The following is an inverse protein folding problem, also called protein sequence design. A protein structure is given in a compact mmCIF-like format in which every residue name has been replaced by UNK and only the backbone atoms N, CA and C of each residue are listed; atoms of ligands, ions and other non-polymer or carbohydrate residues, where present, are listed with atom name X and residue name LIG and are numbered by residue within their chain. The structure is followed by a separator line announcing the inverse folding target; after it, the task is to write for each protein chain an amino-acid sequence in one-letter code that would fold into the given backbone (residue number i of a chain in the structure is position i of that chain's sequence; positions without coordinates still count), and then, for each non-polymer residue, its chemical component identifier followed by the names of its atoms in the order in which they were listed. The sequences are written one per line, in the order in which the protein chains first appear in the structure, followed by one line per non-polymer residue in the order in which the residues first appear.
data_IF_432999331769
#
_entry.id   IF_432999331769
#
_cell.length_a   1.000
_cell.length_b   1.000
_cell.length_c   1.000
_cell.angle_alpha   90.00
_cell.angle_beta   90.00
_cell.angle_gamma   90.00
#
_symmetry.space_group_name_H-M   'P 1'
#
loop_
_entity.id
_entity.type
_entity.pdbx_description
1 polymer ?
#
# COMPACT_ATOMS: atom_id res chain seq x y z
N UNK A 1 2.93 0.69 -15.75
CA UNK A 1 2.38 0.47 -14.47
C UNK A 1 2.37 -1.03 -14.32
N UNK A 2 2.76 -1.78 -13.71
CA UNK A 2 2.28 -3.33 -13.96
C UNK A 2 1.27 -3.65 -13.09
N UNK A 3 0.24 -4.14 -14.01
CA UNK A 3 -1.12 -4.85 -13.12
C UNK A 3 -0.75 -5.42 -11.86
N UNK A 4 -0.36 -6.72 -12.42
CA UNK A 4 0.33 -7.81 -11.24
C UNK A 4 0.41 -7.13 -10.21
N UNK A 5 2.05 -6.38 -10.05
CA UNK A 5 2.88 -5.89 -9.02
C UNK A 5 1.45 -5.01 -8.09
N UNK A 6 0.67 -3.96 -9.15
CA UNK A 6 0.14 -3.05 -8.22
C UNK A 6 -1.27 -3.90 -7.63
N UNK A 7 -1.54 -5.00 -8.76
CA UNK A 7 -3.05 -5.70 -7.95
C UNK A 7 -2.22 -6.33 -7.02
N UNK A 8 -1.18 -7.22 -6.64
CA UNK A 8 -0.66 -7.97 -5.09
C UNK A 8 -0.19 -6.75 -3.94
N UNK A 9 0.11 -5.39 -4.26
CA UNK A 9 -0.19 -4.62 -3.46
C UNK A 9 -1.36 -4.39 -3.03
N UNK A 10 -2.10 -4.09 -3.53
CA UNK A 10 -3.83 -3.72 -3.02
C UNK A 10 -4.40 -4.79 -2.20
N UNK A 11 -4.24 -6.20 -3.01
CA UNK A 11 -4.75 -7.08 -1.80
C UNK A 11 -3.95 -6.85 -0.79
N UNK A 12 -2.20 -6.96 -0.29
CA UNK A 12 -1.72 -6.59 0.74
C UNK A 12 -1.98 -5.83 1.94
N UNK A 13 -2.53 -5.10 1.11
CA UNK A 13 -2.94 -3.28 1.82
C UNK A 13 -4.26 -3.82 2.21
N UNK A 14 -5.11 -4.11 1.42
CA UNK A 14 -6.71 -4.61 2.10
C UNK A 14 -6.61 -5.17 3.30
N UNK A 15 -6.12 -6.52 3.14
CA UNK A 15 -5.62 -7.15 4.28
C UNK A 15 -5.27 -6.81 5.49
N UNK A 16 -3.77 -6.25 5.16
CA UNK A 16 -3.29 -5.26 6.32
C UNK A 16 -4.09 -4.41 6.99
N UNK A 17 -5.16 -3.62 6.16
CA UNK A 17 -6.41 -2.60 7.17
C UNK A 17 -7.32 -3.17 7.67
N UNK A 18 -7.69 -4.88 7.74
CA UNK A 18 -8.44 -5.53 7.77
C UNK A 18 -10.09 -5.14 6.70
N UNK A 19 -9.92 -5.14 5.63
CA UNK A 19 -10.74 -5.22 4.77
C UNK A 19 -11.20 -5.64 4.36
N UNK A 20 -12.47 -7.02 4.42
CA UNK A 20 -12.65 -7.88 3.27
C UNK A 20 -13.33 -7.32 1.80
N UNK A 21 -13.52 -7.67 0.65
CA UNK A 21 -14.14 -7.25 -0.70
C UNK A 21 -15.39 -6.43 -0.48
N UNK A 22 -16.03 -7.56 0.05
CA UNK A 22 -16.94 -6.34 0.93
C UNK A 22 -17.29 -5.08 1.49
N UNK A 23 -15.89 -5.01 2.42
CA UNK A 23 -16.04 -4.15 3.31
C UNK A 23 -15.22 -2.91 2.36
N UNK A 24 -14.06 -3.22 1.35
CA UNK A 24 -13.81 -2.07 0.63
C UNK A 24 -14.64 -1.87 -0.31
N UNK A 25 -15.59 -2.60 -0.85
CA UNK A 25 -16.63 -2.55 -1.51
C UNK A 25 -17.20 -0.80 -1.11
N UNK A 26 -18.06 -1.27 0.05
CA UNK A 26 -18.58 -0.26 0.95
C UNK A 26 -18.24 1.23 0.83
N UNK A 27 -16.92 1.14 1.20
CA UNK A 27 -15.76 2.28 1.59
C UNK A 27 -15.78 3.16 0.28
N UNK A 28 -15.38 2.03 -0.98
CA UNK A 28 -15.62 3.34 -2.13
C UNK A 28 -17.08 3.49 -2.63
N UNK A 29 -17.75 2.83 -2.15
CA UNK A 29 -19.19 3.46 -2.76
C UNK A 29 -19.38 4.61 -2.02
N UNK A 30 -19.21 4.85 -0.62
CA UNK A 30 -19.21 6.35 0.20
C UNK A 30 -18.50 7.02 -0.41
N UNK A 31 -17.44 7.06 -1.33
CA UNK A 31 -16.75 7.47 -2.16
C UNK A 31 -17.02 8.02 -3.29
N UNK A 32 -18.52 7.32 -3.87
CA UNK A 32 -19.11 7.31 -4.86
C UNK A 32 -17.78 6.63 -6.39
N UNK A 33 -17.60 5.43 -5.85
CA UNK A 33 -16.85 5.00 -6.96
C UNK A 33 -17.86 3.42 -6.71
N UNK A 34 -18.58 3.17 -7.52
CA UNK A 34 -19.28 2.16 -7.98
C UNK A 34 -18.71 0.89 -9.17
N UNK A 35 -18.28 -0.16 -8.51
CA UNK A 35 -17.64 -1.17 -8.64
C UNK A 35 -18.23 -2.30 -7.97
N UNK A 36 -18.27 -3.52 -8.76
CA UNK A 36 -18.55 -4.73 -8.39
C UNK A 36 -17.76 -5.71 -7.44
N UNK A 37 -17.74 -6.53 -7.07
CA UNK A 37 -16.99 -7.31 -6.15
C UNK A 37 -15.82 -8.09 -7.12
N UNK A 38 -16.36 -8.51 -8.14
CA UNK A 38 -15.69 -9.36 -9.26
C UNK A 38 -14.17 -8.36 -9.91
N UNK A 39 -14.87 -6.75 -10.09
CA UNK A 39 -14.15 -5.87 -10.73
C UNK A 39 -13.27 -5.39 -9.70
N UNK A 40 -13.38 -5.56 -8.49
CA UNK A 40 -12.55 -5.97 -7.53
C UNK A 40 -11.45 -6.49 -7.13
N UNK A 41 -12.04 -8.04 -7.47
CA UNK A 41 -10.81 -9.25 -7.55
C UNK A 41 -9.99 -8.78 -8.79
N UNK A 42 -10.70 -8.49 -10.09
CA UNK A 42 -9.81 -8.61 -10.90
C UNK A 42 -8.62 -7.29 -10.81
N UNK A 43 -8.74 -6.68 -10.09
CA UNK A 43 -7.88 -5.72 -9.58
C UNK A 43 -6.57 -6.39 -8.98
N UNK A 44 -6.79 -6.90 -8.11
CA UNK A 44 -5.81 -8.01 -7.08
C UNK A 44 -5.66 -8.86 -7.76
N UNK A 45 -5.82 -9.42 -9.05
CA UNK A 45 -5.57 -11.09 -9.92
C UNK A 45 -4.80 -10.30 -10.68
N UNK A 46 -4.23 -9.03 -11.05
CA UNK A 46 -3.82 -8.74 -12.00
C UNK A 46 -4.30 -8.53 -13.58
N UNK A 47 -5.61 -8.69 -13.93
CA UNK A 47 -5.96 -8.99 -14.58
C UNK A 47 -6.83 -8.15 -15.31
N UNK A 48 -6.77 -6.79 -14.74
CA UNK A 48 -7.25 -5.18 -14.98
C UNK A 48 -6.38 -4.32 -13.60
N UNK A 49 -5.98 -3.27 -14.71
CA UNK A 49 -5.41 -2.43 -14.05
C UNK A 49 -6.49 -1.31 -13.74
N UNK A 50 -6.99 -0.64 -12.76
CA UNK A 50 -7.71 0.23 -12.05
C UNK A 50 -7.20 1.58 -12.74
N UNK A 51 -7.91 2.53 -13.18
CA UNK A 51 -8.05 3.92 -13.06
C UNK A 51 -6.61 4.34 -12.51
N UNK A 52 -6.17 5.69 -12.50
CA UNK A 52 -5.21 6.24 -11.64
C UNK A 52 -6.02 7.23 -10.67
N UNK A 53 -7.15 7.41 -11.32
CA UNK A 53 -8.14 7.76 -9.73
C UNK A 53 -8.29 7.16 -8.85
N UNK A 54 -8.85 5.91 -9.30
CA UNK A 54 -9.17 4.59 -8.58
C UNK A 54 -8.25 4.64 -7.19
N UNK A 55 -6.81 3.93 -8.20
CA UNK A 55 -5.82 4.10 -7.09
C UNK A 55 -5.10 5.17 -6.12
N UNK A 56 -5.45 6.22 -6.58
CA UNK A 56 -5.31 7.50 -5.92
C UNK A 56 -6.12 7.27 -4.51
N UNK A 57 -7.22 7.14 -4.55
CA UNK A 57 -8.22 6.94 -3.77
C UNK A 57 -8.48 5.83 -2.87
N UNK A 58 -7.96 4.61 -3.42
CA UNK A 58 -7.17 2.98 -2.53
C UNK A 58 -6.06 3.72 -2.28
N UNK A 59 -5.08 4.14 -2.68
CA UNK A 59 -4.34 5.05 -1.90
C UNK A 59 -4.17 5.53 -0.33
N UNK A 60 -5.61 6.69 -0.60
CA UNK A 60 -5.80 7.23 0.24
C UNK A 60 -6.57 6.57 1.44
N UNK A 61 -7.44 5.59 1.42
CA UNK A 61 -8.35 4.54 2.04
C UNK A 61 -7.42 3.85 2.68
N UNK A 62 -5.83 3.49 2.00
CA UNK A 62 -5.43 2.39 2.56
C UNK A 62 -4.01 3.41 3.52
N UNK A 63 -4.08 4.26 3.70
CA UNK A 63 -2.71 5.18 4.16
C UNK A 63 -1.56 5.21 3.66
N UNK A 64 -1.38 4.63 2.25
CA UNK A 64 -0.27 4.64 1.91
C UNK A 64 -0.59 5.68 0.04
N UNK A 65 0.75 5.96 -0.44
CA UNK A 65 0.99 6.76 -1.99
C UNK A 65 1.19 6.29 -2.75
N UNK A 66 0.99 6.41 -3.73
CA UNK A 66 1.04 6.05 -5.49
C UNK A 66 2.82 5.59 -5.46
N UNK A 67 3.80 6.55 -5.10
CA UNK A 67 5.35 6.16 -4.93
C UNK A 67 5.20 4.65 -4.26
N UNK A 68 4.95 4.43 -3.42
CA UNK A 68 4.58 3.16 -2.12
C UNK A 68 4.31 1.90 -3.45
N UNK A 69 3.55 2.17 -4.05
CA UNK A 69 3.24 0.88 -5.20
C UNK A 69 3.65 0.71 -5.88
N UNK A 70 4.63 2.03 -6.41
CA UNK A 70 5.47 1.86 -7.73
C UNK A 70 6.94 1.39 -6.80
N UNK A 71 7.48 1.79 -5.66
CA UNK A 71 8.09 1.53 -5.62
C UNK A 71 8.54 -0.16 -4.88
N UNK A 72 7.40 -0.84 -4.36
CA UNK A 72 7.91 -1.95 -3.81
C UNK A 72 8.38 -2.88 -4.73
N UNK A 73 8.21 -2.69 -5.86
CA UNK A 73 8.76 -3.73 -7.24
C UNK A 73 10.41 -3.45 -6.80
N UNK A 74 10.62 -2.43 -6.93
CA UNK A 74 12.22 -2.35 -6.40
C UNK A 74 13.08 -3.11 -5.29
N UNK A 75 11.72 -2.42 -4.43
CA UNK A 75 12.43 -3.18 -2.78
C UNK A 75 12.25 -4.63 -3.27
N UNK A 76 11.32 -5.68 -3.78
CA UNK A 76 11.70 -6.86 -4.09
C UNK A 76 12.85 -7.32 -4.87
N UNK A 77 13.20 -6.47 -5.56
CA UNK A 77 14.27 -7.16 -6.43
C UNK A 77 15.92 -6.37 -5.88
N UNK A 78 15.71 -5.42 -4.44
CA UNK A 78 16.96 -5.28 -4.02
C UNK A 78 17.26 -6.58 -2.95
N UNK A 79 17.09 -7.78 -3.14
CA UNK A 79 17.65 -8.90 -1.58
C UNK A 79 17.53 -8.42 -0.44
N UNK A 80 16.64 -7.78 -0.03
CA UNK A 80 16.71 -7.35 1.38
C UNK A 80 16.34 -8.68 2.12
N UNK A 81 17.05 -8.47 3.52
CA UNK A 81 16.98 -9.41 4.53
C UNK A 81 15.72 -9.88 5.18
N UNK A 82 14.83 -10.95 5.84
CA UNK A 82 13.50 -10.58 6.25
C UNK A 82 13.25 -9.54 7.48
N UNK A 83 14.31 -9.41 7.85
CA UNK A 83 14.60 -8.16 9.06
C UNK A 83 14.39 -7.05 8.31
N UNK A 84 14.86 -6.42 7.36
CA UNK A 84 15.05 -5.06 6.63
C UNK A 84 13.73 -5.52 6.30
N UNK A 85 13.17 -6.33 5.54
CA UNK A 85 11.48 -6.25 4.80
C UNK A 85 10.76 -5.54 6.28
N UNK A 86 10.93 -6.49 7.46
CA UNK A 86 9.91 -6.21 8.49
C UNK A 86 9.93 -4.69 8.82
N UNK A 87 11.26 -4.46 9.18
CA UNK A 87 11.32 -2.75 9.82
C UNK A 87 10.93 -1.54 8.13
N UNK A 88 11.13 -2.09 7.17
CA UNK A 88 10.51 -1.03 5.98
C UNK A 88 8.88 -1.34 6.13
N UNK A 89 8.19 -2.38 6.32
CA UNK A 89 6.66 -2.55 6.96
C UNK A 89 6.53 -1.74 8.12
N UNK A 90 6.81 -1.82 8.98
CA UNK A 90 6.61 -1.06 9.77
C UNK A 90 6.78 0.15 9.41
N UNK A 91 7.92 0.66 8.94
CA UNK A 91 7.53 2.37 8.99
C UNK A 91 6.92 2.63 8.18
N UNK A 92 6.23 1.79 7.30
CA UNK A 92 5.20 2.47 6.32
C UNK A 92 3.67 1.84 6.92
N UNK A 93 3.82 1.38 7.57
CA UNK A 93 2.26 1.08 7.91
C UNK A 93 2.12 1.78 9.92
N UNK A 94 3.44 1.63 10.47
CA UNK A 94 2.60 2.12 11.63
C UNK A 94 3.55 3.56 11.83
N UNK A 95 2.42 4.20 11.96
CA UNK A 95 2.89 5.92 12.03
C UNK A 95 3.70 6.29 13.67
N UNK A 96 3.65 5.61 14.51
CA UNK A 96 4.08 5.52 15.74
C UNK A 96 5.67 5.53 15.77
N UNK A 97 5.77 4.07 15.14
CA UNK A 97 7.03 3.78 14.47
C UNK A 97 8.24 4.80 13.63
N UNK A 98 6.94 5.16 12.46
CA UNK A 98 7.72 6.02 11.67
C UNK A 98 8.08 7.37 12.44
N UNK A 99 7.36 7.94 13.89
CA UNK A 99 7.97 8.97 14.06
C UNK A 99 8.80 8.60 15.02
N UNK A 100 8.95 7.23 15.44
CA UNK A 100 10.55 7.45 16.47
C UNK A 100 11.38 7.15 15.64
N UNK A 101 11.51 6.44 14.52
CA UNK A 101 12.14 6.34 13.35
C UNK A 101 13.35 7.89 12.51
N UNK A 102 11.82 8.74 12.81
CA UNK A 102 12.20 9.66 11.86
C UNK A 102 13.60 10.56 13.24
N UNK A 103 12.82 10.67 14.25
CA UNK A 103 13.33 11.28 15.27
C UNK A 103 14.89 10.81 15.98
N UNK A 104 15.14 9.44 16.02
CA UNK A 104 15.99 9.04 15.96
C UNK A 104 16.91 9.35 14.63
N UNK A 105 16.80 9.45 13.35
CA UNK A 105 17.50 10.04 12.09
C UNK A 105 17.83 11.36 12.25
N UNK A 106 16.91 11.96 12.90
CA UNK A 106 16.98 13.90 13.34
C UNK A 106 18.24 13.88 14.26
N UNK A 107 18.22 12.97 15.32
CA UNK A 107 19.50 13.17 15.96
C UNK A 107 20.92 12.53 15.94
N UNK A 108 20.76 11.53 15.07
CA UNK A 108 22.06 10.78 14.36
C UNK A 108 22.77 12.11 13.12
N UNK A 109 21.62 12.93 12.74
CA UNK A 109 22.07 13.84 11.42
C UNK A 109 22.84 14.97 12.25
N UNK A 110 22.15 15.42 13.52
CA UNK A 110 22.82 16.37 14.51
C UNK A 110 23.73 15.83 14.59
N UNK A 111 24.66 14.73 15.05
CA UNK A 111 25.95 14.53 16.27
C UNK A 111 27.03 14.13 14.51
N UNK A 112 26.75 14.32 13.46
CA UNK A 112 27.24 14.27 12.47
C UNK A 112 27.75 15.74 11.75
#
# INVERSE_FOLDING_TARGET
MDAEIIGKQLKVLRVKNNYDIEGIKKVLNKRNIKYSKSTIYKWEEGEVLPSVEVIDILCDIYGCNLSYLLENDIVENRNLTPCEIFLLEQFRYNECFRRIAEMIYKLYLKEL
#
